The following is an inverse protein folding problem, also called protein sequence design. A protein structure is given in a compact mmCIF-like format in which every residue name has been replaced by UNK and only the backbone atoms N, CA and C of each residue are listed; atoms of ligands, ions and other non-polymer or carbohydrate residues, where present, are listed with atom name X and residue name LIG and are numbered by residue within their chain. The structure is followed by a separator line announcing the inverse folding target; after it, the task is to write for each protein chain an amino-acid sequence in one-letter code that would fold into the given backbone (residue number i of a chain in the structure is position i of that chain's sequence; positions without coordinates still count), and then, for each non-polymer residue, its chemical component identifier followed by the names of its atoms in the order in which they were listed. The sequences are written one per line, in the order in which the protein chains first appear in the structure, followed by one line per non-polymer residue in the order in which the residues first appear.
data_IF_678779825614
#
_entry.id   IF_678779825614
#
_cell.length_a   1.000
_cell.length_b   1.000
_cell.length_c   1.000
_cell.angle_alpha   90.00
_cell.angle_beta   90.00
_cell.angle_gamma   90.00
#
_symmetry.space_group_name_H-M   'P 1'
#
loop_
_entity.id
_entity.type
_entity.pdbx_description
1 polymer ?
#
# COMPACT_ATOMS: atom_id res chain seq x y z
N UNK A 1 6.77 -26.10 -40.69
CA UNK A 1 7.39 -25.48 -39.69
C UNK A 1 7.61 -24.02 -39.04
N UNK A 2 6.93 -23.55 -38.53
CA UNK A 2 6.12 -22.22 -37.63
C UNK A 2 6.99 -22.50 -36.41
N UNK A 3 8.37 -21.88 -36.65
CA UNK A 3 8.38 -21.36 -34.98
C UNK A 3 7.84 -19.62 -35.48
N UNK A 4 6.74 -19.96 -34.38
CA UNK A 4 6.56 -18.05 -34.61
C UNK A 4 7.67 -17.92 -32.72
N UNK A 5 8.10 -16.78 -33.52
CA UNK A 5 9.02 -16.17 -32.20
C UNK A 5 8.14 -16.04 -31.16
N UNK A 6 8.67 -16.21 -30.03
CA UNK A 6 8.38 -16.09 -28.93
C UNK A 6 9.00 -14.36 -28.78
N UNK A 7 7.85 -13.67 -28.67
CA UNK A 7 8.08 -12.39 -28.59
C UNK A 7 8.29 -11.72 -27.62
N UNK A 8 9.52 -11.96 -26.65
CA UNK A 8 9.84 -10.69 -25.87
C UNK A 8 8.90 -9.52 -26.38
N UNK A 9 7.51 -8.96 -25.75
CA UNK A 9 7.44 -8.19 -25.26
C UNK A 9 8.20 -7.37 -25.34
N UNK A 10 8.85 -6.04 -25.72
CA UNK A 10 9.85 -5.34 -24.88
C UNK A 10 9.29 -4.75 -23.10
N UNK A 11 10.00 -4.99 -22.24
CA UNK A 11 9.83 -4.23 -20.76
C UNK A 11 9.13 -3.45 -20.65
N UNK A 12 7.78 -3.52 -20.94
CA UNK A 12 6.61 -1.88 -21.09
C UNK A 12 7.08 -1.20 -19.79
N UNK A 13 7.15 -0.17 -19.94
CA UNK A 13 6.95 0.99 -18.51
C UNK A 13 5.97 0.76 -17.83
N UNK A 14 5.40 0.50 -18.33
CA UNK A 14 3.32 0.29 -18.12
C UNK A 14 3.38 -1.07 -16.81
N UNK A 15 4.09 -1.87 -17.46
CA UNK A 15 4.52 -3.05 -16.14
C UNK A 15 5.62 -2.86 -15.41
N UNK A 16 6.29 -1.64 -14.80
CA UNK A 16 7.18 -1.17 -13.93
C UNK A 16 6.27 -0.27 -13.11
N UNK A 17 5.42 0.72 -13.84
CA UNK A 17 4.56 1.83 -13.05
C UNK A 17 3.45 1.32 -12.21
N UNK A 18 3.09 0.35 -13.19
CA UNK A 18 1.56 -0.45 -12.51
C UNK A 18 2.01 -1.15 -10.91
N UNK A 19 3.18 -2.19 -11.46
CA UNK A 19 3.35 -3.00 -10.00
C UNK A 19 4.14 -2.06 -8.50
N UNK A 20 4.52 -0.73 -9.08
CA UNK A 20 4.85 0.25 -8.23
C UNK A 20 3.91 0.85 -7.80
N UNK A 21 3.08 2.17 -8.37
CA UNK A 21 2.12 2.74 -7.83
C UNK A 21 0.81 2.22 -7.75
N UNK A 22 0.11 1.15 -8.35
CA UNK A 22 -1.11 0.35 -7.37
C UNK A 22 -0.94 -0.02 -6.02
N UNK A 23 0.37 -0.42 -5.63
CA UNK A 23 0.57 -0.98 -3.90
C UNK A 23 0.18 -0.01 -3.65
N UNK A 24 0.86 1.45 -3.73
CA UNK A 24 1.27 2.65 -3.11
C UNK A 24 0.07 2.97 -3.00
N UNK A 25 -0.78 3.39 -4.42
CA UNK A 25 -1.79 4.11 -3.95
C UNK A 25 -3.14 3.66 -3.69
N UNK A 26 -3.22 2.23 -4.06
CA UNK A 26 -4.59 1.15 -2.95
C UNK A 26 -4.22 1.93 -1.61
N UNK A 27 -2.72 1.34 -1.13
CA UNK A 27 -2.64 1.29 0.27
C UNK A 27 -2.58 2.81 1.06
N UNK A 28 -1.70 3.78 0.41
CA UNK A 28 -1.97 5.15 1.01
C UNK A 28 -3.39 6.02 0.30
N UNK A 29 -4.01 5.71 -0.62
CA UNK A 29 -5.07 6.16 -1.30
C UNK A 29 -6.66 5.78 -0.35
N UNK A 30 -6.27 4.07 0.02
CA UNK A 30 -7.06 3.64 1.73
C UNK A 30 -7.15 4.28 2.88
N UNK A 31 -5.56 4.66 2.88
CA UNK A 31 -5.47 5.30 4.40
C UNK A 31 -6.45 7.21 4.26
N UNK A 32 -5.90 7.39 2.73
CA UNK A 32 -6.41 9.07 2.98
C UNK A 32 -7.72 8.80 2.92
N UNK A 33 -8.30 8.53 2.38
CA UNK A 33 -9.65 8.39 2.12
C UNK A 33 -10.83 8.23 3.45
N UNK A 34 -9.81 6.86 4.07
CA UNK A 34 -10.34 6.99 5.23
C UNK A 34 -10.14 7.86 6.76
N UNK A 35 -8.45 8.69 6.40
CA UNK A 35 -8.76 10.13 6.97
C UNK A 35 -9.41 11.07 7.05
N UNK A 36 -9.93 11.18 5.67
CA UNK A 36 -10.90 12.23 5.14
C UNK A 36 -12.63 12.29 5.99
N UNK A 37 -12.70 10.91 5.80
CA UNK A 37 -13.72 10.84 6.72
C UNK A 37 -13.85 10.99 7.79
N UNK A 38 -12.95 10.35 8.71
CA UNK A 38 -13.07 10.59 9.96
C UNK A 38 -12.69 11.85 10.30
N UNK A 39 -11.97 13.04 9.80
CA UNK A 39 -11.57 14.41 9.86
C UNK A 39 -13.11 15.23 9.78
N UNK A 40 -14.24 14.44 9.00
CA UNK A 40 -15.28 15.32 8.76
C UNK A 40 -16.69 14.83 9.73
N UNK A 41 -16.26 13.62 10.32
CA UNK A 41 -17.19 12.53 11.08
C UNK A 41 -17.48 13.34 12.55
N UNK A 42 -18.66 13.95 13.07
CA UNK A 42 -19.48 14.05 13.92
C UNK A 42 -20.33 12.64 14.68
N UNK A 43 -19.40 12.74 16.05
CA UNK A 43 -19.71 11.38 17.10
C UNK A 43 -21.02 11.83 17.90
N UNK A 44 -22.34 11.67 17.30
CA UNK A 44 -23.59 11.91 18.34
C UNK A 44 -24.11 10.42 18.78
N UNK A 45 -23.72 9.51 18.54
CA UNK A 45 -24.52 8.25 19.27
C UNK A 45 -23.40 6.69 18.87
N UNK A 46 -24.01 5.86 19.61
CA UNK A 46 -23.30 4.77 19.64
C UNK A 46 -23.02 3.99 17.96
N UNK A 47 -23.84 4.34 17.02
CA UNK A 47 -23.79 4.16 15.85
C UNK A 47 -22.48 4.77 15.30
N UNK A 48 -22.33 6.03 15.75
CA UNK A 48 -20.89 6.23 15.15
C UNK A 48 -19.91 5.98 15.22
N UNK A 49 -19.50 5.34 17.26
CA UNK A 49 -18.31 4.77 17.48
C UNK A 49 -18.11 3.16 16.50
N UNK A 50 -18.98 2.09 16.05
CA UNK A 50 -18.54 1.21 15.15
C UNK A 50 -17.70 2.32 13.96
N UNK A 51 -18.53 3.03 13.73
CA UNK A 51 -17.99 3.78 12.11
C UNK A 51 -16.80 4.18 12.17
N UNK A 52 -16.34 4.56 13.52
CA UNK A 52 -15.26 5.35 13.95
C UNK A 52 -14.06 4.46 14.03
N UNK A 53 -14.13 2.73 14.72
CA UNK A 53 -13.36 1.85 14.61
C UNK A 53 -13.25 1.30 13.41
N UNK A 54 -14.13 1.03 12.57
CA UNK A 54 -13.97 1.07 11.30
C UNK A 54 -13.21 1.77 10.31
N UNK A 55 -13.41 3.09 10.59
CA UNK A 55 -12.10 4.37 9.56
C UNK A 55 -11.24 4.09 10.52
N UNK A 56 -10.81 4.04 11.50
CA UNK A 56 -9.44 3.83 12.14
C UNK A 56 -8.77 2.88 11.62
N UNK A 57 -9.61 1.91 11.65
CA UNK A 57 -9.12 0.47 11.13
C UNK A 57 -8.49 0.27 9.36
N UNK A 58 -9.59 0.74 8.67
CA UNK A 58 -8.89 1.00 7.02
C UNK A 58 -8.16 2.40 7.39
N UNK A 59 -7.98 3.04 7.85
CA UNK A 59 -6.80 4.06 8.54
C UNK A 59 -5.78 3.65 8.02
N UNK A 60 -5.13 1.98 9.31
CA UNK A 60 -3.64 1.37 9.45
C UNK A 60 -4.06 0.32 8.53
N UNK A 61 -5.03 0.02 8.37
CA UNK A 61 -4.81 -1.71 7.09
C UNK A 61 -4.26 -1.02 5.88
N UNK A 62 -4.59 0.43 5.49
CA UNK A 62 -4.13 0.70 4.27
C UNK A 62 -2.83 1.15 3.71
N UNK A 63 -2.01 1.39 4.45
CA UNK A 63 -0.82 1.55 4.34
C UNK A 63 0.13 0.62 4.84
N UNK A 64 -0.41 -0.39 6.41
CA UNK A 64 0.40 -1.20 7.14
C UNK A 64 0.17 -2.50 6.27
N UNK A 65 -0.81 -3.26 5.56
CA UNK A 65 -1.46 -4.60 5.49
C UNK A 65 -1.46 -4.05 3.41
N UNK A 66 -2.21 -3.36 3.43
CA UNK A 66 -2.60 -3.40 1.80
C UNK A 66 -1.65 -3.39 0.73
N UNK A 67 -0.60 -2.52 0.83
CA UNK A 67 0.25 -1.75 0.36
C UNK A 67 1.56 -3.17 0.67
N UNK A 68 2.03 -3.38 1.26
CA UNK A 68 3.12 -4.58 1.43
C UNK A 68 2.27 -5.35 0.72
N UNK A 69 0.78 -5.97 1.13
CA UNK A 69 0.34 -7.43 0.30
C UNK A 69 0.31 -7.24 -1.04
N UNK A 70 -0.62 -6.32 -1.65
CA UNK A 70 -0.19 -5.58 -3.04
C UNK A 70 1.15 -6.00 -3.84
N UNK A 71 2.12 -5.21 -3.28
CA UNK A 71 3.28 -5.27 -3.72
C UNK A 71 3.84 -6.80 -3.53
N UNK A 72 4.00 -7.45 -2.79
CA UNK A 72 4.51 -8.56 -2.70
C UNK A 72 3.80 -9.55 -3.74
N UNK A 73 2.28 -9.65 -3.74
CA UNK A 73 1.32 -10.21 -4.86
C UNK A 73 2.01 -10.05 -6.22
N UNK A 74 2.22 -8.44 -6.89
CA UNK A 74 2.71 -8.18 -8.03
C UNK A 74 4.07 -8.82 -8.27
N UNK A 75 4.95 -8.77 -6.66
CA UNK A 75 6.23 -9.31 -6.94
C UNK A 75 5.74 -10.88 -7.26
N UNK A 76 5.16 -11.58 -6.69
CA UNK A 76 4.74 -13.18 -7.19
C UNK A 76 4.23 -13.30 -8.39
N UNK A 77 3.54 -12.76 -9.14
CA UNK A 77 2.86 -12.81 -10.06
C UNK A 77 4.13 -12.13 -11.31
N UNK A 78 4.82 -11.70 -11.00
CA UNK A 78 5.92 -10.71 -12.14
C UNK A 78 6.69 -11.89 -12.33
N UNK A 79 7.53 -12.65 -11.31
CA UNK A 79 8.15 -13.80 -10.98
C UNK A 79 7.91 -14.70 -11.65
N UNK A 80 6.66 -15.19 -11.15
CA UNK A 80 5.83 -16.21 -12.59
C UNK A 80 5.57 -15.85 -13.62
N UNK A 81 5.49 -14.87 -14.36
CA UNK A 81 5.81 -14.36 -15.63
C UNK A 81 6.54 -14.23 -16.06
N UNK A 82 7.77 -13.98 -15.58
CA UNK A 82 9.22 -13.69 -16.11
C UNK A 82 9.16 -12.15 -16.22
N UNK A 83 8.62 -11.38 -15.72
CA UNK A 83 8.54 -9.96 -16.24
C UNK A 83 8.90 -9.13 -15.38
N UNK A 84 10.51 -9.30 -15.63
CA UNK A 84 11.70 -8.65 -15.25
C UNK A 84 11.27 -7.03 -14.78
N UNK A 85 10.52 -6.22 -15.33
CA UNK A 85 9.95 -4.95 -15.54
C UNK A 85 8.93 -4.57 -14.08
N UNK A 86 7.86 -5.99 -14.36
CA UNK A 86 7.33 -5.41 -13.34
C UNK A 86 7.70 -6.02 -11.44
N UNK A 87 8.48 -7.07 -12.31
CA UNK A 87 9.44 -7.46 -10.58
C UNK A 87 10.48 -6.53 -10.28
N UNK A 88 11.20 -5.19 -10.79
CA UNK A 88 11.51 -4.49 -10.54
C UNK A 88 10.95 -3.19 -9.62
N UNK A 89 9.81 -3.02 -10.22
CA UNK A 89 8.35 -2.12 -9.95
C UNK A 89 8.17 -2.36 -8.69
N UNK A 90 7.61 -3.85 -8.56
CA UNK A 90 7.31 -4.36 -6.85
C UNK A 90 8.30 -4.31 -5.82
N UNK A 91 9.83 -4.57 -6.41
CA UNK A 91 10.90 -4.35 -5.24
C UNK A 91 10.88 -2.74 -5.14
N UNK A 92 10.25 -1.87 -5.69
CA UNK A 92 10.38 -0.70 -5.63
C UNK A 92 9.06 -0.29 -4.83
N UNK A 93 8.61 -0.46 -4.92
CA UNK A 93 7.47 -0.13 -4.03
C UNK A 93 7.20 -0.51 -2.30
N UNK A 94 8.10 -2.06 -2.11
CA UNK A 94 8.42 -2.60 -1.26
C UNK A 94 9.27 -1.47 -0.59
N UNK A 95 10.38 -1.24 -1.08
CA UNK A 95 11.53 -0.38 -0.44
C UNK A 95 10.54 1.04 -0.38
N UNK A 96 10.02 1.43 -0.92
CA UNK A 96 9.14 2.59 -0.59
C UNK A 96 8.54 2.22 0.83
N UNK A 97 7.81 1.18 0.90
CA UNK A 97 6.73 0.85 1.77
C UNK A 97 7.88 0.97 3.41
N UNK A 98 9.19 0.57 2.93
CA UNK A 98 10.42 0.16 4.02
C UNK A 98 10.58 2.01 4.22
N UNK A 99 11.02 2.87 3.74
CA UNK A 99 11.04 3.93 3.78
C UNK A 99 9.71 4.79 4.85
N UNK A 100 8.60 4.36 4.32
CA UNK A 100 7.52 4.94 4.71
C UNK A 100 7.35 4.63 6.19
N UNK A 101 7.64 3.40 6.66
CA UNK A 101 7.45 2.60 7.89
C UNK A 101 8.83 3.54 8.83
N UNK A 102 9.91 3.99 7.85
CA UNK A 102 10.76 4.14 9.28
C UNK A 102 10.48 6.10 9.20
N UNK A 103 10.13 6.52 8.40
CA UNK A 103 10.65 8.42 7.99
C UNK A 103 8.59 8.60 8.67
N UNK A 104 7.79 7.76 8.44
CA UNK A 104 6.43 8.20 9.00
C UNK A 104 5.78 7.59 10.39
N UNK A 105 5.89 6.13 9.93
CA UNK A 105 5.12 5.13 10.89
C UNK A 105 5.63 5.30 12.05
N UNK A 106 6.83 5.17 12.24
CA UNK A 106 7.88 4.88 13.24
C UNK A 106 7.71 5.95 13.94
N UNK A 107 7.80 7.08 13.49
CA UNK A 107 8.23 8.69 14.68
C UNK A 107 7.08 8.63 14.88
N UNK A 108 5.94 8.27 14.05
CA UNK A 108 4.15 8.55 14.71
C UNK A 108 4.02 7.77 15.87
N UNK A 109 4.22 6.73 15.38
CA UNK A 109 4.09 5.62 16.72
C UNK A 109 5.38 5.85 17.81
N UNK A 110 6.58 6.30 18.06
CA UNK A 110 7.02 6.79 18.75
C UNK A 110 6.30 7.72 20.02
N UNK A 111 5.59 9.31 19.09
CA UNK A 111 5.50 10.13 20.07
C UNK A 111 4.12 9.74 20.05
N UNK A 112 3.05 8.82 19.52
CA UNK A 112 1.57 8.43 20.45
C UNK A 112 2.09 7.88 21.75
N UNK A 113 3.04 6.97 21.67
CA UNK A 113 3.29 6.05 22.73
C UNK A 113 4.24 6.86 24.42
N UNK A 114 5.13 8.06 23.67
CA UNK A 114 6.24 8.79 24.93
C UNK A 114 5.16 10.04 25.13
N UNK A 115 4.50 10.54 23.74
CA UNK A 115 4.47 11.93 24.61
C UNK A 115 2.63 11.86 24.58
N UNK A 116 1.73 11.14 24.29
CA UNK A 116 0.19 11.16 24.55
C UNK A 116 0.34 10.11 25.29
N UNK A 117 0.77 9.70 26.25
CA UNK A 117 1.05 9.10 27.50
C UNK A 117 -0.36 7.44 27.40
N UNK A 118 -0.40 6.98 26.36
CA UNK A 118 -0.35 5.47 26.08
C UNK A 118 0.31 4.27 26.41
N UNK A 119 -0.04 4.48 28.01
CA UNK A 119 0.67 3.13 28.76
C UNK A 119 -0.22 2.27 28.64
#
# INVERSE_FOLDING_TARGET
MMNEAIGEDPPTREGYWSSFTVPVGVGLGSSLVAFLMLSNLTIDDDTSIVLVLLLVSVFHLGHIALWPLLAVMFFLRADRAGNLSARKGAVLSLKCYGVWMVVVVAPAAWVATTMNGIV
#
